data_IF_169536038948
#
_entry.id   IF_169536038948
#
_cell.length_a   1.000
_cell.length_b   1.000
_cell.length_c   1.000
_cell.angle_alpha   90.00
_cell.angle_beta   90.00
_cell.angle_gamma   90.00
#
_symmetry.space_group_name_H-M   'P 1'
#
loop_
_entity.id
_entity.type
_entity.pdbx_description
1 polymer ?
2 non-polymer ?
3 non-polymer ?
4 non-polymer ?
5 water ?
#
# COMPACT_ATOMS: atom_id res chain seq x y z
N UNK A 1 16.65 -5.77 4.94
CA UNK A 1 16.31 -4.77 5.99
C UNK A 1 15.26 -5.26 6.97
N UNK A 2 14.46 -4.34 7.54
CA UNK A 2 13.48 -4.70 8.55
C UNK A 2 12.30 -5.51 8.01
N UNK A 3 11.85 -6.48 8.80
CA UNK A 3 10.62 -7.22 8.51
C UNK A 3 9.79 -7.33 9.78
N UNK A 4 8.48 -7.57 9.62
CA UNK A 4 7.64 -7.91 10.75
C UNK A 4 8.05 -9.29 11.27
N UNK A 5 8.16 -9.41 12.59
CA UNK A 5 8.64 -10.64 13.24
C UNK A 5 7.49 -11.41 13.91
N UNK A 6 6.32 -11.29 13.32
CA UNK A 6 5.10 -11.90 13.84
C UNK A 6 4.18 -12.15 12.65
N UNK A 7 3.21 -13.05 12.82
CA UNK A 7 2.36 -13.39 11.68
C UNK A 7 1.03 -12.66 11.60
N UNK A 8 0.51 -12.22 12.74
CA UNK A 8 -0.75 -11.48 12.76
C UNK A 8 -0.45 -9.99 12.73
N UNK A 9 -0.83 -9.35 11.62
CA UNK A 9 -0.56 -7.93 11.39
C UNK A 9 -1.88 -7.18 11.31
N UNK A 10 -1.95 -6.02 11.96
CA UNK A 10 -3.16 -5.21 11.92
C UNK A 10 -2.97 -3.96 11.07
N UNK A 11 -4.07 -3.52 10.48
CA UNK A 11 -4.11 -2.24 9.79
C UNK A 11 -5.34 -1.46 10.21
N UNK A 12 -5.25 -0.15 10.06
CA UNK A 12 -6.36 0.74 10.36
C UNK A 12 -6.42 1.82 9.29
N UNK A 13 -7.63 2.16 8.86
CA UNK A 13 -7.81 3.26 7.93
C UNK A 13 -8.09 4.52 8.73
N UNK A 14 -7.10 5.42 8.75
CA UNK A 14 -7.14 6.65 9.54
C UNK A 14 -8.26 7.58 9.14
N UNK A 15 -8.44 7.72 7.83
CA UNK A 15 -9.40 8.64 7.24
C UNK A 15 -9.65 8.19 5.81
N UNK A 16 -10.73 8.72 5.23
CA UNK A 16 -11.18 8.28 3.92
C UNK A 16 -11.15 9.40 2.90
N UNK A 17 -10.60 9.09 1.73
CA UNK A 17 -10.65 10.03 0.62
C UNK A 17 -12.10 10.31 0.19
N UNK A 18 -12.43 11.59 -0.07
CA UNK A 18 -13.77 11.91 -0.58
C UNK A 18 -13.92 11.56 -2.07
N UNK A 19 -12.85 11.05 -2.68
CA UNK A 19 -12.86 10.69 -4.09
C UNK A 19 -13.68 9.43 -4.36
N UNK A 20 -13.89 8.61 -3.32
CA UNK A 20 -14.45 7.27 -3.48
C UNK A 20 -15.56 7.01 -2.47
N UNK A 21 -16.40 6.03 -2.78
CA UNK A 21 -17.32 5.50 -1.79
C UNK A 21 -16.54 4.82 -0.67
N UNK A 22 -16.99 5.02 0.58
CA UNK A 22 -16.31 4.43 1.74
C UNK A 22 -16.08 2.93 1.60
N UNK A 23 -17.12 2.20 1.19
CA UNK A 23 -17.01 0.75 1.06
C UNK A 23 -15.97 0.34 0.01
N UNK A 24 -15.80 1.17 -1.01
CA UNK A 24 -14.83 0.89 -2.06
C UNK A 24 -13.39 1.11 -1.59
N UNK A 25 -13.18 2.08 -0.71
CA UNK A 25 -11.88 2.26 -0.09
C UNK A 25 -11.54 1.04 0.77
N UNK A 26 -12.48 0.63 1.62
CA UNK A 26 -12.28 -0.55 2.46
C UNK A 26 -11.92 -1.78 1.62
N UNK A 27 -12.66 -1.99 0.53
CA UNK A 27 -12.46 -3.17 -0.29
C UNK A 27 -11.13 -3.13 -1.06
N UNK A 28 -10.78 -1.97 -1.60
CA UNK A 28 -9.50 -1.82 -2.31
C UNK A 28 -8.32 -2.15 -1.40
N UNK A 29 -8.36 -1.62 -0.18
CA UNK A 29 -7.30 -1.85 0.78
C UNK A 29 -7.26 -3.31 1.21
N UNK A 30 -8.42 -3.88 1.51
CA UNK A 30 -8.51 -5.30 1.88
C UNK A 30 -7.92 -6.19 0.78
N UNK A 31 -8.30 -5.93 -0.47
CA UNK A 31 -7.79 -6.71 -1.59
C UNK A 31 -6.28 -6.57 -1.74
N UNK A 32 -5.76 -5.37 -1.50
CA UNK A 32 -4.32 -5.12 -1.61
C UNK A 32 -3.54 -5.93 -0.56
N UNK A 33 -4.05 -5.99 0.66
CA UNK A 33 -3.44 -6.85 1.68
C UNK A 33 -3.49 -8.32 1.27
N UNK A 34 -4.63 -8.74 0.71
CA UNK A 34 -4.81 -10.13 0.28
C UNK A 34 -3.77 -10.57 -0.76
N UNK A 35 -3.40 -9.66 -1.66
CA UNK A 35 -2.35 -9.95 -2.64
C UNK A 35 -1.09 -10.49 -1.95
N UNK A 36 -0.72 -9.89 -0.83
CA UNK A 36 0.49 -10.28 -0.12
C UNK A 36 0.31 -11.47 0.82
N UNK A 37 -0.85 -11.56 1.47
CA UNK A 37 -1.10 -12.75 2.29
C UNK A 37 -1.25 -14.01 1.43
N UNK A 38 -1.56 -13.84 0.14
CA UNK A 38 -1.65 -14.96 -0.81
C UNK A 38 -0.33 -15.71 -0.96
N UNK A 39 0.77 -15.01 -0.73
CA UNK A 39 2.10 -15.51 -1.07
C UNK A 39 3.08 -15.48 0.12
N UNK A 40 2.54 -15.27 1.32
CA UNK A 40 3.33 -15.28 2.55
C UNK A 40 2.50 -15.96 3.66
N UNK A 41 3.12 -16.23 4.83
CA UNK A 41 2.35 -16.71 5.98
C UNK A 41 1.58 -15.64 6.75
N UNK A 42 1.64 -14.39 6.28
CA UNK A 42 1.03 -13.28 7.02
C UNK A 42 -0.49 -13.33 7.00
N UNK A 43 -1.08 -12.83 8.09
CA UNK A 43 -2.52 -12.62 8.19
C UNK A 43 -2.78 -11.17 8.54
N UNK A 44 -3.67 -10.52 7.80
CA UNK A 44 -3.99 -9.11 8.01
C UNK A 44 -5.40 -8.93 8.52
N UNK A 45 -5.55 -8.07 9.52
CA UNK A 45 -6.84 -7.75 10.11
C UNK A 45 -7.03 -6.26 10.27
N UNK A 46 -8.20 -5.77 9.85
CA UNK A 46 -8.58 -4.38 10.00
C UNK A 46 -9.08 -4.15 11.42
N UNK A 47 -8.54 -3.13 12.07
CA UNK A 47 -9.04 -2.70 13.38
C UNK A 47 -9.58 -1.27 13.27
N UNK A 48 -10.55 -0.95 14.12
CA UNK A 48 -11.25 0.32 14.02
C UNK A 48 -10.85 1.33 15.09
N UNK A 49 -10.13 0.86 16.09
CA UNK A 49 -9.66 1.69 17.19
C UNK A 49 -8.27 1.25 17.62
N UNK A 50 -7.52 2.17 18.24
CA UNK A 50 -6.22 1.85 18.80
C UNK A 50 -5.07 1.85 17.81
N UNK A 51 -3.94 1.31 18.25
CA UNK A 51 -2.69 1.32 17.50
C UNK A 51 -2.59 0.10 16.58
N UNK A 52 -2.57 0.35 15.28
CA UNK A 52 -2.37 -0.71 14.29
C UNK A 52 -0.90 -0.75 13.88
N UNK A 53 -0.48 -1.88 13.32
CA UNK A 53 0.85 -1.96 12.74
C UNK A 53 0.96 -1.03 11.53
N UNK A 54 -0.04 -1.08 10.66
CA UNK A 54 -0.04 -0.31 9.42
C UNK A 54 -1.22 0.67 9.42
N UNK A 55 -0.91 1.96 9.54
CA UNK A 55 -1.93 2.99 9.44
C UNK A 55 -1.99 3.51 8.01
N UNK A 56 -3.20 3.50 7.45
CA UNK A 56 -3.45 4.00 6.10
C UNK A 56 -4.02 5.41 6.20
N UNK A 57 -3.36 6.37 5.56
CA UNK A 57 -3.69 7.78 5.68
C UNK A 57 -3.85 8.41 4.31
N UNK A 58 -4.87 9.25 4.14
CA UNK A 58 -4.96 10.13 2.98
C UNK A 58 -4.63 11.55 3.45
N UNK A 59 -3.69 12.21 2.78
CA UNK A 59 -3.27 13.56 3.15
C UNK A 59 -2.69 14.27 1.94
N UNK A 60 -2.64 15.60 2.01
CA UNK A 60 -2.04 16.39 0.94
C UNK A 60 -0.94 17.28 1.50
N UNK A 61 -0.03 17.70 0.61
CA UNK A 61 1.06 18.61 0.98
C UNK A 61 1.85 18.12 2.19
N UNK A 62 2.19 19.05 3.08
CA UNK A 62 2.89 18.73 4.32
C UNK A 62 1.91 18.08 5.29
N UNK A 63 2.28 16.91 5.82
CA UNK A 63 1.35 16.13 6.64
C UNK A 63 2.02 15.44 7.83
N UNK A 64 3.12 16.01 8.31
CA UNK A 64 3.69 15.58 9.59
C UNK A 64 4.86 14.60 9.55
N UNK A 65 5.38 14.34 8.36
CA UNK A 65 6.61 13.54 8.21
C UNK A 65 7.59 14.28 7.29
N UNK A 66 8.68 13.62 6.87
CA UNK A 66 9.68 14.27 5.99
C UNK A 66 9.44 14.03 4.50
N UNK A 67 8.20 13.67 4.20
CA UNK A 67 7.84 13.34 2.84
C UNK A 67 6.62 14.16 2.42
N UNK A 68 6.75 15.48 2.33
CA UNK A 68 5.63 16.30 1.84
C UNK A 68 5.21 15.85 0.44
N UNK A 69 3.89 15.87 0.20
CA UNK A 69 3.35 15.59 -1.11
C UNK A 69 3.38 16.84 -2.01
N UNK A 70 3.16 16.62 -3.30
CA UNK A 70 3.53 17.56 -4.36
C UNK A 70 2.36 17.99 -5.25
N UNK A 71 1.14 17.87 -4.75
CA UNK A 71 -0.04 18.18 -5.56
C UNK A 71 -0.33 17.07 -6.56
N UNK A 72 -1.23 17.33 -7.49
CA UNK A 72 -1.66 16.32 -8.44
C UNK A 72 -0.50 15.83 -9.30
N UNK A 73 -0.42 14.52 -9.48
CA UNK A 73 0.64 13.90 -10.24
C UNK A 73 1.90 13.68 -9.42
N UNK A 74 2.98 13.28 -10.09
CA UNK A 74 4.25 13.05 -9.39
C UNK A 74 4.14 11.96 -8.34
N UNK A 75 4.53 12.28 -7.11
CA UNK A 75 4.42 11.32 -6.01
C UNK A 75 2.94 11.06 -5.70
N UNK A 76 2.53 9.80 -5.78
CA UNK A 76 1.14 9.42 -5.55
C UNK A 76 0.91 8.93 -4.13
N UNK A 77 1.95 8.36 -3.53
CA UNK A 77 1.86 7.71 -2.23
C UNK A 77 3.26 7.35 -1.78
N UNK A 78 3.42 7.12 -0.49
CA UNK A 78 4.66 6.60 0.05
C UNK A 78 4.37 5.81 1.33
N UNK A 79 5.31 4.96 1.72
CA UNK A 79 5.10 4.11 2.87
C UNK A 79 6.42 3.83 3.58
N UNK A 80 6.31 3.51 4.86
CA UNK A 80 7.47 3.23 5.70
C UNK A 80 7.62 1.74 5.94
N UNK A 81 8.86 1.29 5.96
CA UNK A 81 9.18 -0.11 6.22
C UNK A 81 8.80 -0.52 7.63
N UNK A 82 8.77 -1.83 7.89
CA UNK A 82 8.38 -2.37 9.19
C UNK A 82 9.17 -1.74 10.35
N UNK A 83 8.46 -1.48 11.43
CA UNK A 83 9.05 -0.93 12.64
C UNK A 83 7.97 -0.34 13.52
N UNK A 84 8.40 0.15 14.67
CA UNK A 84 7.50 0.80 15.63
C UNK A 84 7.05 2.17 15.11
N UNK A 85 6.04 2.73 15.79
CA UNK A 85 5.57 4.07 15.48
C UNK A 85 5.00 4.17 14.07
N UNK A 86 5.59 5.04 13.27
CA UNK A 86 5.15 5.26 11.90
C UNK A 86 5.61 4.15 10.94
N UNK A 87 6.49 3.27 11.41
CA UNK A 87 6.89 2.10 10.64
C UNK A 87 5.67 1.35 10.14
N UNK A 88 5.71 0.94 8.88
CA UNK A 88 4.59 0.26 8.25
C UNK A 88 3.54 1.17 7.63
N UNK A 89 3.48 2.43 8.06
CA UNK A 89 2.36 3.27 7.61
C UNK A 89 2.41 3.60 6.13
N UNK A 90 1.24 3.75 5.53
CA UNK A 90 1.10 4.01 4.10
C UNK A 90 0.26 5.26 3.91
N UNK A 91 0.84 6.25 3.22
CA UNK A 91 0.21 7.55 3.00
C UNK A 91 -0.09 7.75 1.53
N UNK A 92 -1.30 8.19 1.23
CA UNK A 92 -1.78 8.39 -0.13
C UNK A 92 -2.08 9.88 -0.34
N UNK A 93 -1.56 10.44 -1.43
CA UNK A 93 -1.69 11.86 -1.71
C UNK A 93 -3.12 12.19 -2.10
N UNK A 94 -3.79 12.97 -1.26
CA UNK A 94 -5.17 13.36 -1.52
C UNK A 94 -5.32 14.25 -2.76
N UNK A 95 -4.22 14.85 -3.22
CA UNK A 95 -4.30 15.62 -4.46
C UNK A 95 -4.43 14.77 -5.71
N UNK A 96 -4.28 13.44 -5.58
CA UNK A 96 -4.67 12.55 -6.66
C UNK A 96 -6.17 12.31 -6.62
N UNK A 97 -6.72 11.78 -7.71
CA UNK A 97 -8.10 11.37 -7.73
C UNK A 97 -8.17 9.85 -7.74
N UNK A 98 -8.48 9.29 -6.57
CA UNK A 98 -8.46 7.85 -6.34
C UNK A 98 -9.72 7.21 -6.89
N UNK A 99 -9.57 6.07 -7.55
CA UNK A 99 -10.72 5.35 -8.10
C UNK A 99 -10.60 3.82 -7.99
N UNK A 100 -11.72 3.16 -8.32
CA UNK A 100 -11.82 1.71 -8.41
C UNK A 100 -11.51 1.19 -9.83
N UNK A 101 -11.23 2.08 -10.76
CA UNK A 101 -11.17 1.70 -12.17
C UNK A 101 -9.93 2.30 -12.85
N UNK A 102 -9.99 2.46 -14.17
CA UNK A 102 -8.83 2.94 -14.93
C UNK A 102 -8.66 4.45 -14.89
N UNK A 103 -9.72 5.16 -14.49
CA UNK A 103 -9.68 6.61 -14.36
C UNK A 103 -8.89 7.05 -13.14
N UNK A 104 -8.42 8.29 -13.15
CA UNK A 104 -7.62 8.83 -12.05
C UNK A 104 -6.44 7.95 -11.71
N UNK A 105 -6.22 7.70 -10.41
CA UNK A 105 -5.20 6.77 -9.96
C UNK A 105 -5.91 5.65 -9.22
N UNK A 106 -5.65 4.41 -9.63
CA UNK A 106 -6.31 3.28 -9.02
C UNK A 106 -5.78 3.02 -7.62
N UNK A 107 -6.67 3.07 -6.63
CA UNK A 107 -6.26 2.89 -5.23
C UNK A 107 -5.70 1.49 -4.96
N UNK A 108 -6.42 0.46 -5.40
CA UNK A 108 -5.97 -0.91 -5.20
C UNK A 108 -4.53 -1.13 -5.70
N UNK A 109 -4.26 -0.76 -6.95
CA UNK A 109 -2.93 -1.00 -7.53
C UNK A 109 -1.85 -0.25 -6.77
N UNK A 110 -2.14 0.99 -6.42
CA UNK A 110 -1.19 1.82 -5.69
C UNK A 110 -0.95 1.22 -4.30
N UNK A 111 -2.02 0.78 -3.65
CA UNK A 111 -1.93 0.16 -2.33
C UNK A 111 -1.16 -1.15 -2.33
N UNK A 112 -1.27 -1.95 -3.38
CA UNK A 112 -0.46 -3.17 -3.45
C UNK A 112 1.03 -2.81 -3.35
N UNK A 113 1.44 -1.82 -4.13
CA UNK A 113 2.82 -1.35 -4.12
C UNK A 113 3.21 -0.78 -2.75
N UNK A 114 2.37 0.09 -2.19
CA UNK A 114 2.68 0.68 -0.88
C UNK A 114 2.77 -0.35 0.22
N UNK A 115 1.85 -1.30 0.24
CA UNK A 115 1.89 -2.35 1.24
C UNK A 115 3.16 -3.20 1.08
N UNK A 116 3.63 -3.38 -0.16
CA UNK A 116 4.92 -4.02 -0.38
C UNK A 116 6.00 -3.33 0.43
N UNK A 117 6.05 -2.00 0.37
CA UNK A 117 6.96 -1.22 1.21
C UNK A 117 6.69 -1.45 2.71
N UNK A 118 5.42 -1.43 3.11
CA UNK A 118 5.05 -1.62 4.51
C UNK A 118 5.53 -2.96 5.06
N UNK A 119 5.74 -3.93 4.17
CA UNK A 119 6.22 -5.26 4.54
C UNK A 119 7.74 -5.40 4.43
N UNK A 120 8.38 -4.40 3.84
CA UNK A 120 9.85 -4.37 3.78
C UNK A 120 10.46 -4.41 2.40
N UNK A 121 9.66 -4.44 1.35
CA UNK A 121 10.18 -4.43 -0.01
C UNK A 121 10.66 -3.05 -0.45
N UNK A 122 11.71 -3.05 -1.25
CA UNK A 122 12.15 -1.86 -1.95
C UNK A 122 11.64 -1.88 -3.37
N UNK A 123 12.22 -1.01 -4.19
CA UNK A 123 11.84 -0.90 -5.59
C UNK A 123 12.55 -1.90 -6.48
N UNK A 124 11.83 -2.34 -7.51
CA UNK A 124 12.35 -3.24 -8.52
C UNK A 124 12.67 -2.47 -9.79
N UNK A 125 13.70 -2.92 -10.50
CA UNK A 125 14.06 -2.35 -11.80
C UNK A 125 13.28 -2.97 -12.96
N UNK A 126 12.51 -4.02 -12.65
CA UNK A 126 11.74 -4.75 -13.64
C UNK A 126 10.40 -4.06 -13.87
N UNK A 127 10.16 -3.52 -15.10
CA UNK A 127 8.91 -2.83 -15.40
C UNK A 127 7.65 -3.68 -15.20
N UNK A 128 7.80 -5.00 -15.15
CA UNK A 128 6.67 -5.92 -14.95
C UNK A 128 6.26 -6.05 -13.48
N UNK A 129 7.14 -5.65 -12.57
CA UNK A 129 6.91 -5.82 -11.13
C UNK A 129 5.99 -4.74 -10.58
N UNK A 130 5.12 -5.11 -9.63
CA UNK A 130 4.30 -4.11 -8.97
C UNK A 130 5.17 -3.12 -8.20
N UNK A 131 6.35 -3.58 -7.76
CA UNK A 131 7.31 -2.72 -7.04
C UNK A 131 8.17 -1.83 -7.94
N UNK A 132 7.92 -1.87 -9.26
CA UNK A 132 8.57 -0.92 -10.18
C UNK A 132 8.05 0.48 -9.83
N UNK A 133 8.97 1.43 -9.59
CA UNK A 133 8.53 2.74 -9.10
C UNK A 133 8.09 3.72 -10.19
N UNK A 134 7.12 3.29 -10.98
CA UNK A 134 6.39 4.14 -11.91
C UNK A 134 4.98 3.60 -11.99
N UNK A 135 3.99 4.47 -11.84
CA UNK A 135 2.59 4.05 -11.90
C UNK A 135 2.16 3.79 -13.33
N UNK A 136 1.54 2.63 -13.55
CA UNK A 136 0.89 2.30 -14.81
C UNK A 136 -0.32 1.43 -14.51
N UNK A 137 -1.49 1.85 -14.98
CA UNK A 137 -2.70 1.07 -14.78
C UNK A 137 -2.65 -0.27 -15.51
N UNK A 138 -3.06 -1.33 -14.81
CA UNK A 138 -3.32 -2.65 -15.38
C UNK A 138 -4.67 -3.13 -14.85
N UNK A 139 -5.33 -4.03 -15.58
CA UNK A 139 -6.64 -4.55 -15.19
C UNK A 139 -6.60 -5.15 -13.78
N UNK A 140 -7.40 -4.58 -12.89
CA UNK A 140 -7.36 -4.97 -11.47
C UNK A 140 -8.03 -6.32 -11.17
N UNK A 141 -9.01 -6.69 -12.01
CA UNK A 141 -9.78 -7.91 -11.84
C UNK A 141 -8.96 -9.20 -12.02
N UNK A 142 -7.87 -9.09 -12.77
CA UNK A 142 -7.00 -10.23 -13.07
C UNK A 142 -5.55 -9.99 -12.65
N UNK A 143 -5.35 -9.03 -11.74
CA UNK A 143 -4.01 -8.64 -11.30
C UNK A 143 -3.20 -9.81 -10.73
N UNK A 144 -1.92 -9.87 -11.12
CA UNK A 144 -0.97 -10.85 -10.57
C UNK A 144 0.38 -10.19 -10.29
N UNK A 145 1.00 -10.58 -9.17
CA UNK A 145 2.38 -10.21 -8.88
C UNK A 145 3.32 -10.79 -9.92
N UNK A 146 4.41 -10.09 -10.23
CA UNK A 146 5.42 -10.61 -11.13
C UNK A 146 6.29 -11.62 -10.39
N UNK A 147 7.06 -12.41 -11.15
CA UNK A 147 8.00 -13.36 -10.56
C UNK A 147 8.98 -12.64 -9.64
N UNK A 148 9.40 -11.44 -10.02
CA UNK A 148 10.29 -10.62 -9.22
C UNK A 148 9.68 -10.23 -7.87
N UNK A 149 8.40 -9.83 -7.89
CA UNK A 149 7.68 -9.48 -6.65
C UNK A 149 7.60 -10.68 -5.71
N UNK A 150 7.24 -11.83 -6.25
CA UNK A 150 7.10 -13.05 -5.46
C UNK A 150 8.44 -13.48 -4.84
N UNK A 151 9.51 -13.45 -5.63
CA UNK A 151 10.83 -13.79 -5.07
C UNK A 151 11.31 -12.75 -4.04
N UNK A 152 10.98 -11.48 -4.27
CA UNK A 152 11.28 -10.43 -3.32
C UNK A 152 10.61 -10.67 -1.97
N UNK A 153 9.30 -10.88 -2.00
CA UNK A 153 8.55 -11.05 -0.75
C UNK A 153 8.87 -12.37 -0.04
N UNK A 154 9.10 -13.43 -0.81
CA UNK A 154 9.43 -14.72 -0.22
C UNK A 154 10.89 -14.79 0.26
N UNK A 155 11.70 -13.82 -0.14
CA UNK A 155 13.03 -13.65 0.46
C UNK A 155 12.95 -13.02 1.86
N UNK A 156 11.80 -12.42 2.16
CA UNK A 156 11.56 -11.79 3.46
C UNK A 156 10.69 -12.61 4.39
N UNK A 157 9.73 -13.34 3.82
CA UNK A 157 8.74 -14.12 4.57
C UNK A 157 8.52 -15.49 3.97
N UNK A 158 8.27 -16.48 4.82
CA UNK A 158 7.84 -17.81 4.38
C UNK A 158 8.90 -18.68 3.74
X LIG B 1 7.39 2.91 -4.05
X LIG C 1 3.67 10.80 4.52
X LIG D 1 2.90 1.84 12.25
X LIG E 1 -8.44 13.47 -4.02
X LIG F 1 1.17 13.98 -5.97
X LIG G 1 4.72 7.45 -8.36
X LIG G 1 4.82 6.82 -7.07
X LIG G 1 4.06 7.52 -6.08
X LIG G 1 6.37 6.86 -6.62
X LIG G 1 6.76 6.98 -5.23
X LIG G 1 6.81 5.63 -4.59
X LIG G 1 7.50 4.73 -5.07
X LIG G 1 6.07 5.45 -3.50
X LIG G 1 6.04 4.19 -2.92
X LIG G 1 4.23 5.33 -7.18
X LIG G 1 4.44 4.58 -8.35
X LIG G 1 3.48 4.76 -6.15
X LIG G 1 2.94 3.48 -6.27
X LIG G 1 3.16 2.74 -7.44
X LIG G 1 2.65 1.50 -7.57
X LIG G 1 3.91 3.29 -8.48
#
# INVERSE_FOLDING_TARGET
GPVWRKHYITYRINNYTPDMNREDVDYAIRKAFQVWSNVTPLKFSKINTGMADILVVFARGAHGDDHAFDGKGGILAHAFGPGSGIGGDAHFDEDEFWTTHSGGTNLFLTAVHEIGHSLGLGHSSDPKAVMFPTYKYVDINTFRLSADDIRGIQSLYG
ZN ZN
ZN ZN
CA CA
CA CA
CA CA
HS6 O4 S1 O3 N1 C6 C8 O2 N2 O1 C3 C1 C5 C7 C4 F1 C2
#
